data_IF_971837083130
#
_entry.id   IF_971837083130
#
_cell.length_a   1.000
_cell.length_b   1.000
_cell.length_c   1.000
_cell.angle_alpha   90.00
_cell.angle_beta   90.00
_cell.angle_gamma   90.00
#
_symmetry.space_group_name_H-M   'P 1'
#
loop_
_entity.id
_entity.type
_entity.pdbx_description
1 polymer ?
#
# COMPACT_ATOMS: atom_id res chain seq x y z
N UNK A 1 4.42 48.18 -43.05
CA UNK A 1 3.40 47.33 -43.56
C UNK A 1 1.87 48.15 -43.73
N UNK A 2 1.34 48.06 -44.95
CA UNK A 2 0.25 48.57 -44.92
C UNK A 2 -1.15 48.13 -43.78
N UNK A 3 -1.52 48.93 -43.03
CA UNK A 3 -2.44 49.13 -42.10
C UNK A 3 -4.20 48.37 -42.77
N UNK A 4 -3.92 48.04 -44.03
CA UNK A 4 -5.05 47.21 -45.45
C UNK A 4 -5.22 46.12 -45.02
N UNK A 5 -4.46 45.18 -44.75
CA UNK A 5 -4.44 43.43 -45.02
C UNK A 5 -4.85 42.82 -43.76
N UNK A 6 -5.61 41.84 -44.05
CA UNK A 6 -5.93 40.93 -43.17
C UNK A 6 -4.52 39.96 -42.88
N UNK A 7 -4.07 40.31 -41.69
CA UNK A 7 -2.79 39.57 -41.09
C UNK A 7 -3.15 38.43 -40.21
N UNK A 8 -2.13 37.78 -39.54
CA UNK A 8 -2.34 36.66 -38.50
C UNK A 8 -2.62 37.61 -37.27
N UNK A 9 -2.68 38.57 -37.05
CA UNK A 9 -2.16 39.53 -36.22
C UNK A 9 -4.03 40.44 -35.89
N UNK A 10 -4.48 40.40 -37.05
CA UNK A 10 -6.11 41.24 -36.46
C UNK A 10 -7.01 39.74 -37.05
N UNK A 11 -6.76 38.44 -38.00
CA UNK A 11 -7.39 37.42 -37.51
C UNK A 11 -7.48 36.81 -36.38
N UNK A 12 -6.41 36.55 -35.51
CA UNK A 12 -6.40 36.36 -33.94
C UNK A 12 -7.23 37.02 -33.23
N UNK A 13 -7.75 38.52 -33.29
CA UNK A 13 -8.21 39.15 -32.49
C UNK A 13 -9.73 39.65 -33.17
N UNK A 14 -10.09 38.74 -34.20
CA UNK A 14 -10.85 39.77 -34.70
C UNK A 14 -12.79 39.07 -34.00
N UNK A 15 -12.29 38.05 -32.90
CA UNK A 15 -13.68 37.32 -32.62
C UNK A 15 -13.25 36.77 -31.37
N UNK A 16 -14.00 36.10 -30.04
CA UNK A 16 -13.72 35.36 -29.27
C UNK A 16 -13.04 33.81 -29.79
N UNK A 17 -11.39 33.39 -29.37
CA UNK A 17 -10.87 32.67 -29.91
C UNK A 17 -10.48 32.92 -31.29
N UNK A 18 -10.46 34.12 -31.74
CA UNK A 18 -10.01 34.26 -33.37
C UNK A 18 -10.71 33.48 -34.30
N UNK A 19 -10.52 34.00 -35.82
CA UNK A 19 -10.54 33.03 -36.73
C UNK A 19 -9.41 32.30 -37.01
N UNK A 20 -8.35 31.92 -36.98
CA UNK A 20 -7.26 31.09 -36.96
C UNK A 20 -7.13 29.62 -35.78
N UNK A 21 -7.79 29.00 -36.11
CA UNK A 21 -7.49 27.38 -35.43
C UNK A 21 -6.70 27.23 -34.34
N UNK A 22 -6.03 27.58 -33.27
CA UNK A 22 -5.37 27.58 -32.29
C UNK A 22 -4.78 26.08 -32.51
N UNK A 23 -3.24 25.78 -32.73
CA UNK A 23 -2.75 24.36 -32.91
C UNK A 23 -2.39 24.25 -31.21
N UNK A 24 -3.13 23.43 -30.49
CA UNK A 24 -2.71 22.23 -29.38
C UNK A 24 -2.04 21.21 -29.86
N UNK A 25 -1.04 20.84 -28.67
CA UNK A 25 -0.12 19.84 -28.93
C UNK A 25 -0.96 18.45 -28.25
N UNK A 26 -1.14 17.70 -29.04
CA UNK A 26 -1.34 16.47 -28.87
C UNK A 26 -1.22 15.18 -28.17
N UNK A 27 -0.58 15.73 -27.13
CA UNK A 27 0.21 15.21 -25.93
C UNK A 27 0.22 15.00 -24.62
N UNK A 28 0.10 14.00 -23.33
CA UNK A 28 0.02 14.32 -22.37
C UNK A 28 1.12 13.07 -21.79
N UNK A 29 2.21 14.04 -20.85
CA UNK A 29 3.20 13.73 -20.34
C UNK A 29 2.76 13.50 -18.93
N UNK A 30 2.64 11.90 -18.56
CA UNK A 30 2.70 11.68 -17.46
C UNK A 30 3.99 11.50 -16.51
N UNK A 31 3.38 12.38 -15.65
CA UNK A 31 5.14 12.59 -14.31
C UNK A 31 4.94 11.66 -13.21
N UNK A 32 3.91 11.14 -13.12
CA UNK A 32 3.57 10.21 -12.14
C UNK A 32 3.97 8.76 -11.96
N UNK A 33 5.55 8.94 -11.57
CA UNK A 33 6.02 7.07 -11.67
C UNK A 33 6.78 6.89 -10.09
N UNK A 34 5.56 6.91 -9.09
CA UNK A 34 5.72 6.59 -7.82
C UNK A 34 6.19 4.70 -8.08
N UNK A 35 7.93 4.99 -7.21
CA UNK A 35 7.63 3.43 -7.14
C UNK A 35 7.40 2.53 -5.82
N UNK A 36 6.60 1.43 -6.02
CA UNK A 36 6.02 0.82 -5.65
C UNK A 36 6.90 -0.06 -4.42
N UNK A 37 7.79 0.55 -3.78
CA UNK A 37 9.08 -0.61 -3.17
C UNK A 37 8.58 -1.92 -2.19
N UNK A 38 7.75 -1.85 -1.22
CA UNK A 38 7.26 -2.67 -0.71
C UNK A 38 6.58 -3.95 -1.59
N UNK A 39 5.28 -3.15 -2.30
CA UNK A 39 4.88 -4.97 -3.44
C UNK A 39 5.92 -5.33 -4.28
N UNK A 40 6.84 -4.24 -4.77
CA UNK A 40 7.86 -4.67 -5.71
C UNK A 40 8.60 -6.19 -5.31
N UNK A 41 8.98 -5.94 -3.74
CA UNK A 41 9.94 -6.71 -3.02
C UNK A 41 9.41 -7.90 -2.88
N UNK A 42 8.31 -8.13 -2.07
CA UNK A 42 7.78 -9.22 -1.49
C UNK A 42 7.19 -9.61 -2.49
N UNK A 43 7.17 -11.43 -2.21
CA UNK A 43 6.41 -12.00 -3.02
C UNK A 43 4.68 -12.29 -2.96
N UNK A 44 3.81 -13.00 -3.75
CA UNK A 44 2.70 -12.50 -3.82
C UNK A 44 1.85 -14.09 -4.10
N UNK A 45 1.15 -14.27 -3.10
CA UNK A 45 0.55 -15.60 -2.98
C UNK A 45 -1.20 -15.43 -3.00
N UNK A 46 -1.85 -16.28 -3.83
CA UNK A 46 -3.50 -16.50 -3.63
C UNK A 46 -4.59 -17.02 -2.43
N UNK A 47 -5.24 -16.77 -2.28
CA UNK A 47 -6.29 -17.34 -1.27
C UNK A 47 -7.83 -17.06 -1.67
N UNK A 48 -8.53 -18.04 -1.12
CA UNK A 48 -10.26 -17.58 -1.18
C UNK A 48 -10.73 -16.97 -0.37
N UNK A 49 -10.48 -17.27 1.03
CA UNK A 49 -11.53 -17.13 2.25
C UNK A 49 -10.83 -15.47 2.48
N UNK A 50 -12.41 -15.20 3.11
CA UNK A 50 -11.97 -14.04 3.94
C UNK A 50 -10.52 -13.26 4.72
N UNK A 51 -10.07 -14.87 5.90
CA UNK A 51 -9.14 -14.74 6.69
C UNK A 51 -8.19 -15.78 6.13
N UNK A 52 -6.94 -15.52 6.21
CA UNK A 52 -6.17 -16.46 5.88
C UNK A 52 -5.07 -16.39 7.03
N UNK A 53 -4.87 -17.72 6.88
CA UNK A 53 -3.79 -18.14 8.26
C UNK A 53 -2.08 -19.36 7.81
N UNK A 54 -1.46 -19.13 8.53
CA UNK A 54 -0.38 -19.47 7.79
C UNK A 54 -0.02 -20.41 9.34
N UNK A 55 1.13 -21.39 9.81
CA UNK A 55 1.86 -21.72 10.94
C UNK A 55 3.45 -21.42 10.55
N UNK A 56 3.83 -20.28 11.73
CA UNK A 56 5.08 -20.02 12.09
C UNK A 56 5.38 -21.25 13.22
N UNK A 57 6.99 -22.03 12.37
CA UNK A 57 7.95 -22.59 13.52
C UNK A 57 9.17 -22.27 13.72
N UNK A 58 9.85 -22.26 14.49
CA UNK A 58 10.83 -21.50 14.46
C UNK A 58 12.21 -22.79 15.61
N UNK A 59 13.17 -22.65 14.59
CA UNK A 59 14.31 -23.99 15.24
C UNK A 59 14.73 -23.41 16.69
N UNK A 60 15.04 -24.10 17.95
CA UNK A 60 15.70 -24.03 19.18
C UNK A 60 17.06 -23.46 18.89
N UNK A 61 17.15 -22.24 19.87
CA UNK A 61 18.95 -21.42 19.75
C UNK A 61 19.94 -22.49 19.44
N UNK A 62 20.97 -22.07 19.04
CA UNK A 62 22.01 -22.97 19.06
C UNK A 62 22.84 -22.98 20.24
N UNK A 63 22.70 -24.43 20.58
CA UNK A 63 23.50 -24.87 21.94
C UNK A 63 24.76 -24.86 21.97
N UNK A 64 25.92 -23.85 22.29
CA UNK A 64 27.37 -23.66 22.36
C UNK A 64 27.73 -25.14 23.80
N UNK A 65 26.85 -25.58 24.25
CA UNK A 65 27.68 -26.64 25.19
C UNK A 65 26.70 -27.91 24.83
N UNK A 66 26.30 -28.17 23.96
CA UNK A 66 25.57 -29.32 23.80
C UNK A 66 26.57 -30.57 23.36
N UNK A 67 26.94 -31.01 24.40
CA UNK A 67 27.82 -32.08 24.63
C UNK A 67 27.12 -33.26 25.63
N UNK A 68 27.16 -34.58 25.17
CA UNK A 68 26.23 -35.51 26.02
C UNK A 68 27.51 -36.67 26.52
N UNK A 69 27.16 -37.33 27.50
CA UNK A 69 28.20 -38.01 28.56
C UNK A 69 27.97 -39.51 27.54
N UNK A 70 28.58 -40.44 26.83
CA UNK A 70 28.78 -41.54 26.16
C UNK A 70 27.95 -42.65 27.08
N UNK A 71 27.09 -42.83 26.30
CA UNK A 71 25.77 -44.06 26.95
C UNK A 71 24.37 -43.05 27.29
N UNK A 72 24.63 -41.21 27.73
CA UNK A 72 24.00 -40.88 28.10
C UNK A 72 22.13 -40.96 27.36
N UNK A 73 20.86 -40.58 28.08
CA UNK A 73 19.89 -40.41 27.24
C UNK A 73 19.53 -39.76 26.47
N UNK A 74 19.19 -39.48 25.54
CA UNK A 74 18.88 -38.08 24.71
C UNK A 74 17.53 -37.31 25.10
N UNK A 75 17.11 -36.66 26.43
CA UNK A 75 15.82 -35.87 26.19
C UNK A 75 15.47 -34.95 25.70
N UNK A 76 15.65 -35.08 24.29
CA UNK A 76 14.94 -33.90 23.39
C UNK A 76 13.32 -33.76 23.33
N UNK A 77 12.75 -32.58 23.30
CA UNK A 77 11.55 -32.13 23.36
C UNK A 77 11.11 -31.62 22.44
N UNK A 78 10.64 -32.30 21.08
CA UNK A 78 10.27 -31.99 19.88
C UNK A 78 8.56 -31.38 20.59
N UNK A 79 8.21 -31.48 20.82
CA UNK A 79 6.58 -30.81 21.22
C UNK A 79 5.97 -29.71 20.79
N UNK A 80 7.51 -29.06 20.25
CA UNK A 80 6.44 -27.62 19.39
C UNK A 80 6.08 -27.69 18.38
N UNK A 81 4.67 -27.66 18.45
CA UNK A 81 3.91 -27.81 17.19
C UNK A 81 3.30 -26.11 16.39
N UNK A 82 4.77 -25.12 16.81
CA UNK A 82 4.09 -24.22 16.25
C UNK A 82 2.81 -23.24 16.32
N UNK A 83 3.40 -22.10 15.78
CA UNK A 83 1.97 -21.27 16.12
C UNK A 83 1.39 -20.85 14.68
N UNK A 84 -0.01 -20.70 14.56
CA UNK A 84 -0.99 -19.96 13.91
C UNK A 84 -0.71 -18.58 13.66
N UNK A 85 -0.75 -18.02 12.62
CA UNK A 85 -0.90 -16.26 12.44
C UNK A 85 -1.81 -16.14 11.25
N UNK A 86 -2.46 -15.32 11.09
CA UNK A 86 -3.37 -14.70 10.28
C UNK A 86 -3.73 -13.21 10.18
N UNK A 87 -4.47 -13.13 8.57
CA UNK A 87 -4.86 -11.72 8.49
C UNK A 87 -6.16 -11.86 7.45
N UNK A 88 -7.03 -10.71 7.72
CA UNK A 88 -8.01 -10.47 7.12
C UNK A 88 -7.81 -9.47 5.39
N UNK A 89 -8.41 -10.04 4.57
CA UNK A 89 -8.66 -9.51 3.33
C UNK A 89 -9.34 -8.35 3.27
N UNK A 90 -9.10 -7.46 2.60
CA UNK A 90 -9.40 -5.92 2.19
C UNK A 90 -9.77 -5.95 0.94
N UNK A 91 -11.43 -5.32 0.83
CA UNK A 91 -11.79 -4.40 -0.52
C UNK A 91 -11.61 -3.29 -1.15
N UNK A 92 -10.72 -3.22 -1.92
CA UNK A 92 -10.66 -1.72 -2.05
C UNK A 92 -10.71 -1.09 -3.82
N UNK A 93 -11.74 -0.35 -3.62
CA UNK A 93 -12.35 0.03 -5.12
C UNK A 93 -11.98 1.58 -4.95
N UNK A 94 -11.94 1.77 -6.89
CA UNK A 94 -11.83 3.20 -7.49
C UNK A 94 -12.92 3.34 -8.42
N UNK A 95 -13.73 4.57 -8.56
CA UNK A 95 -14.65 4.96 -9.32
C UNK A 95 -13.78 5.37 -11.04
N UNK A 96 -14.44 5.22 -12.02
CA UNK A 96 -14.36 5.86 -13.25
C UNK A 96 -15.80 6.38 -13.39
N UNK A 97 -15.97 7.26 -13.91
CA UNK A 97 -16.92 7.92 -14.35
C UNK A 97 -16.74 8.97 -15.81
N UNK A 98 -17.05 8.66 -16.99
CA UNK A 98 -17.05 9.15 -18.23
C UNK A 98 -18.65 8.96 -19.08
N UNK A 99 -19.04 10.38 -19.64
CA UNK A 99 -19.92 10.34 -20.75
C UNK A 99 -19.78 9.99 -21.56
N UNK A 100 -20.46 9.38 -22.69
CA UNK A 100 -20.86 8.80 -23.70
C UNK A 100 -19.96 10.04 -24.66
N UNK A 101 -20.68 11.00 -24.42
CA UNK A 101 -20.37 12.31 -25.45
C UNK A 101 -18.67 13.00 -25.37
N UNK A 102 -18.26 12.52 -24.04
CA UNK A 102 -16.57 12.68 -24.07
C UNK A 102 -15.98 12.13 -24.60
N UNK A 103 -16.45 10.49 -24.35
CA UNK A 103 -15.97 9.45 -25.13
C UNK A 103 -15.67 9.41 -26.65
N UNK A 104 -16.87 10.09 -27.22
CA UNK A 104 -16.80 9.98 -29.02
C UNK A 104 -16.25 11.77 -29.07
N UNK A 105 -15.88 12.52 -28.38
CA UNK A 105 -15.27 13.60 -28.36
C UNK A 105 -14.03 13.45 -28.60
N UNK A 106 -13.26 14.47 -29.83
CA UNK A 106 -11.95 15.04 -29.94
C UNK A 106 -11.42 15.59 -29.14
N UNK A 107 -10.66 14.28 -27.96
CA UNK A 107 -10.00 15.06 -27.12
C UNK A 107 -8.71 15.13 -26.84
N UNK A 108 -7.78 16.34 -26.53
CA UNK A 108 -6.80 16.79 -26.50
C UNK A 108 -5.55 15.56 -26.12
N UNK A 109 -4.95 14.85 -27.11
CA UNK A 109 -4.15 14.16 -26.58
C UNK A 109 -4.45 12.59 -26.00
N UNK A 110 -5.80 12.34 -26.36
CA UNK A 110 -6.30 11.11 -25.50
C UNK A 110 -7.03 10.59 -26.60
N UNK A 111 -6.48 9.03 -26.83
CA UNK A 111 -7.55 8.51 -28.16
C UNK A 111 -9.15 7.87 -27.37
N UNK A 112 -8.77 7.65 -25.66
CA UNK A 112 -10.24 7.23 -25.87
C UNK A 112 -9.83 8.13 -23.95
N UNK A 113 -10.73 8.79 -23.43
CA UNK A 113 -10.99 9.25 -22.26
C UNK A 113 -11.22 8.25 -21.25
N UNK A 114 -12.36 6.87 -21.35
CA UNK A 114 -12.19 6.14 -20.41
C UNK A 114 -11.22 4.94 -20.01
N UNK A 115 -10.63 4.76 -21.41
CA UNK A 115 -9.07 3.94 -21.03
C UNK A 115 -8.20 4.57 -20.57
N UNK A 116 -8.03 5.93 -20.47
CA UNK A 116 -7.24 6.80 -19.91
C UNK A 116 -7.47 7.13 -17.99
N UNK A 117 -8.45 6.93 -17.80
CA UNK A 117 -9.00 7.07 -16.88
C UNK A 117 -9.23 6.02 -16.18
N UNK A 118 -9.31 4.92 -16.58
CA UNK A 118 -9.13 3.42 -16.25
C UNK A 118 -7.55 3.32 -15.75
N UNK A 119 -6.93 3.76 -16.38
CA UNK A 119 -5.38 3.23 -16.48
C UNK A 119 -4.46 4.29 -15.10
N UNK A 120 -5.83 5.87 -14.99
CA UNK A 120 -5.03 6.13 -14.15
C UNK A 120 -5.52 5.70 -12.67
N UNK A 121 -6.91 5.21 -12.31
CA UNK A 121 -7.34 4.52 -11.82
C UNK A 121 -6.78 3.29 -10.90
N UNK A 122 -6.31 2.54 -11.98
CA UNK A 122 -5.89 1.29 -11.64
C UNK A 122 -4.28 1.94 -11.01
N UNK A 123 -3.32 2.76 -11.11
CA UNK A 123 -2.35 3.37 -10.78
C UNK A 123 -2.47 3.62 -9.70
N UNK A 124 -3.50 4.42 -9.43
CA UNK A 124 -3.98 5.08 -7.75
C UNK A 124 -4.01 3.71 -6.51
N UNK A 125 -4.79 2.80 -7.22
CA UNK A 125 -5.34 1.46 -6.30
C UNK A 125 -4.06 1.05 -6.67
N UNK A 126 -2.89 0.18 -6.81
CA UNK A 126 -1.82 0.10 -6.46
C UNK A 126 -1.33 0.76 -5.56
N UNK A 127 -1.03 2.58 -5.58
CA UNK A 127 -0.31 3.04 -4.52
C UNK A 127 -1.33 3.36 -3.19
N UNK A 128 -2.41 2.75 -3.34
CA UNK A 128 -3.46 2.73 -1.98
C UNK A 128 -3.38 1.25 -1.32
N UNK A 129 -2.92 0.23 -2.14
CA UNK A 129 -2.60 -1.27 -1.22
C UNK A 129 -1.03 -1.05 -0.66
N UNK A 130 -0.15 -0.10 -1.27
CA UNK A 130 1.17 0.23 -0.78
C UNK A 130 1.21 0.63 0.47
N UNK A 131 0.74 1.90 0.23
CA UNK A 131 0.32 2.79 1.44
C UNK A 131 -0.64 2.38 2.22
N UNK A 132 -1.64 0.87 2.14
CA UNK A 132 -2.29 0.21 3.72
C UNK A 132 -1.24 -0.77 3.82
N UNK A 133 -0.52 -1.24 3.38
CA UNK A 133 0.42 -2.24 3.62
C UNK A 133 1.54 -1.88 4.35
N UNK A 134 1.80 -0.24 3.98
CA UNK A 134 2.88 0.44 4.98
C UNK A 134 2.30 1.08 6.30
N UNK A 135 1.20 0.90 6.68
CA UNK A 135 0.05 1.38 7.40
C UNK A 135 0.45 1.10 8.98
N UNK A 136 -0.15 1.25 9.65
CA UNK A 136 -0.29 0.89 11.11
C UNK A 136 -1.46 0.66 11.71
N UNK A 137 -2.37 0.10 10.18
CA UNK A 137 -3.99 -0.36 10.61
C UNK A 137 -3.94 -1.61 11.01
N UNK A 138 -4.83 -1.71 12.40
CA UNK A 138 -5.02 -2.97 12.68
C UNK A 138 -5.72 -4.14 11.88
N UNK A 139 -5.94 -5.01 11.88
CA UNK A 139 -6.68 -6.04 11.39
C UNK A 139 -7.96 -6.03 11.29
N UNK A 140 -9.30 -6.05 10.66
CA UNK A 140 -10.43 -6.24 11.30
C UNK A 140 -11.30 -7.22 10.30
N UNK A 141 -12.10 -7.94 11.37
CA UNK A 141 -13.08 -8.87 10.74
C UNK A 141 -14.12 -8.14 10.09
N UNK A 142 -14.82 -8.51 9.15
CA UNK A 142 -16.08 -8.16 8.19
C UNK A 142 -17.00 -8.39 8.96
N UNK A 143 -18.13 -7.49 8.46
CA UNK A 143 -19.17 -7.25 9.42
C UNK A 143 -20.17 -6.55 8.25
N UNK A 144 -21.85 -6.79 8.77
CA UNK A 144 -22.57 -6.05 7.94
C UNK A 144 -22.60 -4.52 7.82
N UNK A 145 -21.64 -4.15 8.90
CA UNK A 145 -21.52 -2.44 9.55
C UNK A 145 -20.39 -2.15 9.27
N UNK A 146 -19.07 -3.20 8.57
CA UNK A 146 -17.60 -2.57 9.27
C UNK A 146 -17.08 -3.38 8.31
N UNK A 147 -16.37 -2.80 7.05
CA UNK A 147 -15.12 -3.00 6.27
C UNK A 147 -14.31 -4.29 6.24
N UNK A 148 -14.12 -5.50 6.10
CA UNK A 148 -12.91 -6.35 6.75
C UNK A 148 -11.42 -5.30 5.94
N UNK A 149 -10.73 -5.43 6.94
CA UNK A 149 -9.06 -4.70 7.09
C UNK A 149 -7.97 -5.86 7.17
N UNK A 150 -6.95 -5.61 6.06
CA UNK A 150 -5.75 -6.42 6.18
C UNK A 150 -5.06 -5.22 7.09
N UNK A 151 -4.46 -6.23 7.96
CA UNK A 151 -3.48 -5.55 9.07
C UNK A 151 -1.77 -4.85 8.22
N UNK A 152 -1.90 -3.64 8.22
CA UNK A 152 0.00 -3.31 7.79
C UNK A 152 1.22 -3.81 8.20
N UNK A 153 2.09 -3.86 7.56
CA UNK A 153 3.09 -4.16 7.98
C UNK A 153 3.75 -3.54 9.42
N UNK A 154 3.55 -2.40 9.81
CA UNK A 154 3.87 -2.07 11.15
C UNK A 154 2.77 -2.68 12.16
N UNK A 155 2.04 -2.79 11.88
CA UNK A 155 1.24 -3.28 12.98
C UNK A 155 1.55 -4.78 13.29
N UNK A 156 2.74 -5.17 12.38
CA UNK A 156 3.00 -6.71 12.80
C UNK A 156 4.52 -6.65 13.41
N UNK A 157 4.70 -5.77 13.41
CA UNK A 157 5.88 -5.55 14.78
C UNK A 157 5.59 -5.66 15.97
N UNK A 158 6.05 -6.67 16.58
CA UNK A 158 6.20 -7.22 18.01
C UNK A 158 7.75 -6.72 18.76
N UNK A 159 8.44 -7.22 18.11
CA UNK A 159 9.87 -7.55 19.39
C UNK A 159 11.18 -6.42 18.80
N UNK A 160 10.81 -6.06 17.42
CA UNK A 160 11.81 -5.12 17.07
C UNK A 160 11.30 -3.47 17.03
N UNK A 161 11.07 -3.52 18.29
CA UNK A 161 10.17 -1.51 18.42
C UNK A 161 11.11 -0.74 19.23
N UNK A 162 11.45 0.34 19.27
CA UNK A 162 11.74 0.91 20.14
C UNK A 162 10.93 1.68 20.91
N UNK A 163 10.84 1.78 22.16
CA UNK A 163 9.45 2.25 22.68
C UNK A 163 10.27 3.68 23.62
N UNK A 164 9.24 4.60 23.81
CA UNK A 164 9.00 5.99 24.41
C UNK A 164 9.49 5.24 26.36
N UNK A 165 9.94 6.34 26.82
CA UNK A 165 10.54 5.83 28.42
C UNK A 165 8.84 5.13 28.64
N UNK A 166 7.61 5.80 28.58
CA UNK A 166 6.42 4.92 29.16
C UNK A 166 5.74 4.38 27.83
N UNK A 167 5.94 3.05 27.92
CA UNK A 167 5.46 2.22 26.82
C UNK A 167 4.29 2.32 26.44
N UNK A 168 4.04 2.12 24.71
CA UNK A 168 2.86 1.57 24.08
C UNK A 168 2.73 0.60 24.79
N UNK A 169 1.49 0.05 24.05
CA UNK A 169 0.90 -1.51 23.56
C UNK A 169 1.36 -1.49 21.90
N UNK A 170 2.31 -2.84 22.02
CA UNK A 170 3.16 -3.22 21.52
C UNK A 170 1.73 -3.98 20.25
N UNK A 171 2.12 -3.95 19.03
CA UNK A 171 1.24 -4.31 17.94
C UNK A 171 1.66 -6.13 17.85
N UNK A 172 1.22 -6.38 17.27
CA UNK A 172 1.60 -8.50 16.71
C UNK A 172 0.30 -9.07 16.28
N UNK A 173 0.29 -10.26 16.27
CA UNK A 173 -0.76 -11.31 16.07
C UNK A 173 -0.99 -12.05 17.55
N UNK A 174 -2.61 -11.40 17.50
CA UNK A 174 -3.36 -12.17 18.67
C UNK A 174 -3.81 -13.05 19.13
N UNK A 175 -3.14 -14.39 19.29
CA UNK A 175 -3.59 -15.86 18.76
C UNK A 175 -5.18 -15.90 19.77
N UNK A 176 -5.48 -15.19 20.66
CA UNK A 176 -6.87 -15.08 21.32
C UNK A 176 -7.72 -14.50 20.89
N UNK A 177 -7.85 -13.56 19.95
CA UNK A 177 -8.41 -12.71 19.19
C UNK A 177 -8.22 -12.84 17.33
N UNK A 178 -7.26 -13.48 17.02
CA UNK A 178 -7.13 -13.68 15.73
C UNK A 178 -6.88 -12.68 14.83
N UNK A 179 -6.58 -11.35 15.56
CA UNK A 179 -6.43 -9.83 14.88
C UNK A 179 -5.29 -10.16 15.22
N UNK A 180 -4.50 -9.02 14.14
CA UNK A 180 -3.39 -8.09 14.22
C UNK A 180 -3.74 -7.03 14.82
N UNK A 181 -3.37 -6.75 15.91
CA UNK A 181 -2.86 -5.12 17.06
C UNK A 181 -2.46 -4.71 16.36
N UNK A 182 -3.14 -2.91 16.58
CA UNK A 182 -1.80 -2.17 16.13
C UNK A 182 -1.40 -1.53 17.19
N UNK A 183 0.37 -0.92 16.81
CA UNK A 183 0.52 -0.60 17.63
C UNK A 183 0.20 0.78 18.51
N UNK A 184 0.06 1.30 19.41
CA UNK A 184 -0.48 2.30 20.23
C UNK A 184 0.56 2.77 20.74
N UNK A 185 1.23 4.02 20.30
CA UNK A 185 2.32 5.05 20.82
C UNK A 185 2.16 5.23 22.22
N UNK A 186 3.36 5.21 22.95
CA UNK A 186 2.84 6.02 24.38
C UNK A 186 3.06 7.35 24.31
N UNK A 187 4.17 7.87 25.73
CA UNK A 187 4.30 9.21 25.56
C UNK A 187 5.00 9.90 24.73
N UNK A 188 5.14 10.51 23.69
CA UNK A 188 6.26 10.79 23.02
C UNK A 188 7.53 11.54 23.92
N UNK A 189 8.96 11.71 23.50
CA UNK A 189 10.43 12.26 24.61
C UNK A 189 10.81 12.36 22.85
N UNK A 190 12.09 13.23 23.48
CA UNK A 190 13.33 13.66 22.61
C UNK A 190 13.71 12.30 22.27
N UNK A 191 14.15 11.93 21.19
CA UNK A 191 14.97 11.07 20.53
C UNK A 191 16.64 11.35 21.71
N UNK A 192 17.11 10.58 22.49
CA UNK A 192 18.48 10.67 22.84
C UNK A 192 18.98 9.45 22.31
N UNK A 193 20.46 9.63 22.03
CA UNK A 193 21.63 8.92 21.42
C UNK A 193 21.71 7.57 21.93
N UNK A 194 21.72 7.44 22.92
CA UNK A 194 20.90 5.77 23.70
C UNK A 194 20.01 5.18 23.02
N UNK A 195 19.26 5.60 22.63
CA UNK A 195 17.59 4.91 21.77
C UNK A 195 18.29 4.86 20.85
N UNK A 196 18.98 5.21 19.49
CA UNK A 196 19.77 5.30 18.34
C UNK A 196 21.13 4.22 18.41
N UNK A 197 21.74 4.55 18.56
CA UNK A 197 23.11 3.81 18.91
C UNK A 197 22.71 1.95 19.36
#
# INVERSE_FOLDING_TARGET
MSTSNLDGYNLKSALVNGLINEDVMQKIWDISKIPLPLTDAIGTDSHKNEYYEWTQDSLAAPAIDNKVIDGDDIDQDDTNLGVRVGNHSQTSVKEVKVSTRAIESDTIGRANELSYQVMMRQQELKRDLEASMLSNNASITGTDAVAGQAGGLNAWLETNVAEPATPGTIGGFNTGTGIVDAYVAGTAEALTETKIR
#
